data_IF_385083494206
#
_entry.id   IF_385083494206
#
_cell.length_a   1.000
_cell.length_b   1.000
_cell.length_c   1.000
_cell.angle_alpha   90.00
_cell.angle_beta   90.00
_cell.angle_gamma   90.00
#
_symmetry.space_group_name_H-M   'P 1'
#
loop_
_entity.id
_entity.type
_entity.pdbx_description
1 polymer ?
#
# COMPACT_ATOMS: atom_id res chain seq x y z
N UNK A 1 53.64 -27.00 17.38
CA UNK A 1 52.51 -26.44 16.39
C UNK A 1 51.64 -26.49 16.53
N UNK A 2 50.62 -25.94 16.62
CA UNK A 2 49.15 -26.30 16.24
C UNK A 2 48.42 -24.96 15.69
N UNK A 3 47.92 -25.82 15.04
CA UNK A 3 47.21 -24.75 13.28
C UNK A 3 46.12 -24.91 13.65
N UNK A 4 45.39 -23.13 14.18
CA UNK A 4 44.25 -22.72 14.55
C UNK A 4 43.59 -22.97 13.36
N UNK A 5 42.61 -24.04 12.80
CA UNK A 5 41.69 -23.80 11.81
C UNK A 5 40.65 -22.41 12.28
N UNK A 6 40.65 -21.72 11.00
CA UNK A 6 39.52 -20.42 11.33
C UNK A 6 38.37 -21.61 10.59
N UNK A 7 37.34 -21.54 11.65
CA UNK A 7 36.46 -21.99 11.23
C UNK A 7 35.49 -21.03 9.92
N UNK A 8 35.67 -20.67 8.97
CA UNK A 8 34.86 -19.70 7.59
C UNK A 8 33.22 -19.89 8.51
N UNK A 9 32.77 -19.13 9.28
CA UNK A 9 31.44 -19.02 9.92
C UNK A 9 30.93 -18.40 7.93
N UNK A 10 30.12 -19.07 7.46
CA UNK A 10 29.16 -19.49 6.37
C UNK A 10 28.46 -17.79 6.51
N UNK A 11 28.43 -16.99 5.64
CA UNK A 11 27.21 -15.59 5.81
C UNK A 11 26.09 -16.13 6.61
N UNK A 12 25.26 -15.74 7.09
CA UNK A 12 23.79 -16.22 7.72
C UNK A 12 23.31 -15.24 6.74
N UNK A 13 22.84 -16.03 5.41
CA UNK A 13 21.99 -15.64 4.45
C UNK A 13 20.40 -15.92 4.89
N UNK A 14 20.33 -14.53 5.62
CA UNK A 14 19.20 -13.37 6.39
C UNK A 14 17.77 -13.53 5.71
N UNK A 15 17.73 -14.30 4.04
CA UNK A 15 17.28 -14.24 3.48
C UNK A 15 16.51 -15.29 2.41
N UNK A 16 16.70 -16.68 3.22
CA UNK A 16 16.63 -18.01 2.23
C UNK A 16 15.13 -17.92 1.71
N UNK A 17 15.08 -17.75 0.39
CA UNK A 17 13.76 -17.57 -0.14
C UNK A 17 13.25 -19.29 -0.75
N UNK A 18 12.90 -19.88 0.26
CA UNK A 18 12.50 -20.98 -0.33
C UNK A 18 11.39 -20.99 -1.87
N UNK A 19 11.59 -21.67 -2.47
CA UNK A 19 11.39 -21.04 -4.23
C UNK A 19 10.08 -22.02 -3.89
N UNK A 20 8.99 -22.02 -3.13
CA UNK A 20 7.84 -22.44 -3.55
C UNK A 20 6.75 -21.31 -3.82
N UNK A 21 5.75 -21.72 -5.01
CA UNK A 21 5.29 -20.94 -5.64
C UNK A 21 4.38 -20.16 -4.79
N UNK A 22 3.90 -20.15 -3.58
CA UNK A 22 3.45 -19.92 -2.76
C UNK A 22 4.13 -20.32 -1.45
N UNK A 23 4.19 -19.35 -0.58
CA UNK A 23 4.19 -19.26 1.09
C UNK A 23 2.91 -19.24 1.50
N UNK A 24 2.81 -20.35 2.29
CA UNK A 24 1.95 -20.64 3.24
C UNK A 24 1.30 -19.10 4.08
N UNK A 25 2.12 -18.32 4.48
CA UNK A 25 2.11 -17.25 5.09
C UNK A 25 1.20 -16.19 4.29
N UNK A 26 1.67 -16.16 2.84
CA UNK A 26 1.24 -15.75 1.65
C UNK A 26 -0.26 -15.99 1.34
N UNK A 27 -0.54 -17.04 1.99
CA UNK A 27 -2.07 -17.47 1.09
C UNK A 27 -2.67 -17.54 2.17
N UNK A 28 -2.55 -17.32 3.92
CA UNK A 28 -2.96 -16.85 4.87
C UNK A 28 -3.24 -15.37 4.88
N UNK A 29 -2.51 -14.42 4.46
CA UNK A 29 -2.85 -13.39 4.56
C UNK A 29 -3.80 -12.81 3.35
N UNK A 30 -3.62 -13.29 1.99
CA UNK A 30 -5.02 -13.91 0.81
C UNK A 30 -5.97 -14.23 1.32
N UNK A 31 -6.46 -14.97 1.83
CA UNK A 31 -6.96 -15.79 2.64
C UNK A 31 -8.02 -14.37 3.96
N UNK A 32 -7.25 -14.01 4.49
CA UNK A 32 -7.52 -12.92 5.35
C UNK A 32 -8.22 -11.72 5.00
N UNK A 33 -7.47 -11.27 4.04
CA UNK A 33 -7.92 -10.19 3.00
C UNK A 33 -9.16 -10.36 2.60
N UNK A 34 -10.07 -11.57 1.84
CA UNK A 34 -10.83 -11.64 1.20
C UNK A 34 -11.90 -12.12 2.25
N UNK A 35 -11.50 -12.18 3.35
CA UNK A 35 -12.78 -12.71 4.93
C UNK A 35 -13.29 -11.28 4.72
N UNK A 36 -11.81 -10.22 5.36
CA UNK A 36 -12.56 -8.55 5.85
C UNK A 36 -13.23 -8.34 4.62
N UNK A 37 -12.84 -8.85 3.42
CA UNK A 37 -13.55 -7.90 2.39
C UNK A 37 -14.44 -8.39 1.84
N UNK A 38 -15.42 -9.26 2.35
CA UNK A 38 -16.40 -10.26 2.07
C UNK A 38 -17.54 -9.68 3.09
N UNK A 39 -16.49 -9.77 4.02
CA UNK A 39 -17.59 -9.12 5.50
C UNK A 39 -18.09 -7.80 5.66
N UNK A 40 -16.60 -6.92 4.93
CA UNK A 40 -16.91 -5.53 5.02
C UNK A 40 -18.23 -5.20 4.01
N UNK A 41 -18.20 -5.75 2.64
CA UNK A 41 -19.46 -5.82 1.58
C UNK A 41 -21.05 -5.85 2.52
N UNK A 42 -20.68 -6.98 3.22
CA UNK A 42 -22.44 -7.31 3.62
C UNK A 42 -22.27 -6.39 4.63
N UNK A 43 -22.01 -6.29 5.19
CA UNK A 43 -21.76 -4.93 6.57
C UNK A 43 -22.14 -3.72 5.77
N UNK A 44 -21.41 -3.34 4.55
CA UNK A 44 -21.98 -2.01 4.12
C UNK A 44 -23.52 -2.17 2.99
N UNK A 45 -23.07 -3.34 3.14
CA UNK A 45 -25.03 -3.51 2.45
C UNK A 45 -26.21 -3.41 2.92
N UNK A 46 -26.09 -4.02 4.38
CA UNK A 46 -27.01 -4.49 5.09
C UNK A 46 -26.91 -2.74 6.21
N UNK A 47 -25.70 -1.80 6.06
CA UNK A 47 -25.84 -0.32 6.79
C UNK A 47 -26.79 0.75 5.33
N UNK A 48 -25.94 0.27 4.34
CA UNK A 48 -26.76 1.15 3.56
C UNK A 48 -27.66 1.01 2.60
N UNK A 49 -28.86 -0.08 3.03
CA UNK A 49 -29.34 -0.61 1.95
C UNK A 49 -30.52 0.45 2.55
N UNK A 50 -31.54 0.72 3.11
CA UNK A 50 -32.45 2.22 3.24
C UNK A 50 -31.85 3.58 3.01
N UNK A 51 -30.53 3.92 3.43
CA UNK A 51 -30.41 5.24 3.01
C UNK A 51 -30.22 4.97 1.34
N UNK A 52 -29.25 3.71 0.49
CA UNK A 52 -29.62 3.97 -1.19
C UNK A 52 -31.42 4.29 -1.30
N UNK A 53 -32.13 3.55 -0.95
CA UNK A 53 -33.15 3.10 -1.33
C UNK A 53 -33.91 4.78 -1.07
N UNK A 54 -34.21 5.57 -0.36
CA UNK A 54 -34.13 6.68 -0.25
C UNK A 54 -33.36 7.97 -0.81
N UNK A 55 -32.23 7.91 -0.83
CA UNK A 55 -31.68 8.86 -1.16
C UNK A 55 -31.19 9.12 -3.05
N UNK A 56 -31.29 7.74 -3.58
CA UNK A 56 -31.17 7.34 -4.82
C UNK A 56 -32.23 6.76 -5.16
N UNK A 57 -33.14 6.16 -5.09
CA UNK A 57 -34.08 5.49 -5.46
C UNK A 57 -33.33 3.74 -5.61
N UNK A 58 -32.26 3.72 -5.43
CA UNK A 58 -31.78 2.10 -5.66
C UNK A 58 -30.72 1.84 -4.35
N UNK A 59 -31.42 0.70 -3.80
CA UNK A 59 -30.90 0.32 -3.08
C UNK A 59 -29.47 -0.34 -2.91
N UNK A 60 -29.28 -1.28 -3.97
CA UNK A 60 -27.80 -1.42 -4.51
C UNK A 60 -26.82 -0.55 -4.93
N UNK A 61 -27.16 0.97 -4.86
CA UNK A 61 -26.18 1.99 -5.25
C UNK A 61 -25.04 2.03 -4.49
N UNK A 62 -24.82 1.79 -3.52
CA UNK A 62 -23.61 2.14 -3.24
C UNK A 62 -22.59 0.91 -2.73
N UNK A 63 -23.76 -0.58 -2.76
CA UNK A 63 -22.74 -1.81 -3.20
C UNK A 63 -21.62 -1.50 -4.26
N UNK A 64 -22.65 -1.58 -5.48
CA UNK A 64 -22.31 -1.40 -6.90
C UNK A 64 -20.62 -0.32 -6.80
N UNK A 65 -21.54 0.25 -6.36
CA UNK A 65 -19.94 1.31 -6.42
C UNK A 65 -18.83 1.31 -5.92
N UNK A 66 -19.28 0.38 -4.62
CA UNK A 66 -17.59 -0.32 -3.71
C UNK A 66 -17.74 -1.37 -4.37
N UNK A 67 -18.21 -2.36 -5.21
CA UNK A 67 -17.71 -3.66 -5.65
C UNK A 67 -16.66 -3.04 -6.81
N UNK A 68 -17.15 -2.18 -7.35
CA UNK A 68 -16.38 -1.38 -8.78
C UNK A 68 -15.14 -1.15 -8.19
N UNK A 69 -14.37 -0.13 -6.83
CA UNK A 69 -13.68 0.13 -6.37
C UNK A 69 -12.79 -0.61 -5.94
N UNK A 70 -13.35 -2.07 -5.29
CA UNK A 70 -13.27 -2.79 -4.98
C UNK A 70 -12.07 -3.78 -6.17
N UNK A 71 -12.67 -4.14 -7.40
CA UNK A 71 -12.58 -4.39 -8.56
C UNK A 71 -11.09 -3.84 -8.88
N UNK A 72 -11.23 -2.37 -9.01
CA UNK A 72 -9.54 -1.32 -9.01
C UNK A 72 -9.15 -1.90 -8.25
N UNK A 73 -9.34 -1.61 -7.04
CA UNK A 73 -8.27 -2.02 -6.39
C UNK A 73 -7.22 -3.18 -6.14
N UNK A 74 -8.18 -4.28 -6.57
CA UNK A 74 -7.67 -5.61 -6.57
C UNK A 74 -6.63 -5.53 -8.07
N UNK A 75 -7.11 -5.35 -9.01
CA UNK A 75 -6.47 -4.65 -10.40
C UNK A 75 -5.01 -3.87 -9.84
N UNK A 76 -4.95 -2.58 -8.87
CA UNK A 76 -3.89 -2.23 -8.88
C UNK A 76 -3.22 -3.30 -7.96
N UNK A 77 -3.58 -4.01 -7.27
CA UNK A 77 -2.73 -4.87 -6.13
C UNK A 77 -1.69 -5.79 -6.84
N UNK A 78 -2.42 -6.35 -8.17
CA UNK A 78 -1.88 -7.79 -8.97
C UNK A 78 -0.62 -6.89 -9.86
N UNK A 79 -0.95 -5.75 -10.63
CA UNK A 79 -0.40 -4.82 -11.08
C UNK A 79 1.05 -4.05 -10.25
N UNK A 80 0.60 -3.56 -9.10
CA UNK A 80 1.94 -3.36 -8.32
C UNK A 80 2.66 -4.62 -8.00
N UNK A 81 1.96 -5.81 -7.68
CA UNK A 81 2.13 -7.31 -7.93
C UNK A 81 3.72 -7.53 -9.12
N UNK A 82 3.82 -6.85 -10.31
CA UNK A 82 4.43 -7.17 -11.39
C UNK A 82 5.70 -6.23 -11.43
N UNK A 83 5.13 -4.87 -10.60
CA UNK A 83 6.72 -4.26 -11.21
C UNK A 83 7.76 -4.05 -10.38
N UNK A 84 9.03 -3.58 -10.77
CA UNK A 84 10.05 -3.90 -10.21
C UNK A 84 10.32 -2.76 -9.67
N UNK A 85 10.87 -3.10 -8.22
CA UNK A 85 11.15 -2.10 -7.19
C UNK A 85 12.25 -1.09 -7.74
N UNK A 86 13.12 -0.86 -8.57
CA UNK A 86 13.71 0.10 -8.75
C UNK A 86 13.01 1.25 -9.66
N UNK A 87 11.66 0.53 -9.89
CA UNK A 87 10.63 1.77 -10.57
C UNK A 87 9.67 2.69 -9.79
N UNK A 88 9.58 1.63 -8.51
CA UNK A 88 9.06 2.35 -7.59
C UNK A 88 9.67 3.22 -6.78
N UNK A 89 11.34 2.69 -6.77
CA UNK A 89 11.97 3.87 -5.59
C UNK A 89 11.77 4.90 -6.89
N UNK A 90 12.31 5.03 -7.99
CA UNK A 90 12.73 6.32 -9.32
C UNK A 90 11.07 7.11 -8.72
N UNK A 91 9.88 6.49 -8.61
CA UNK A 91 8.79 7.29 -8.49
C UNK A 91 8.66 8.53 -6.94
N UNK A 92 8.83 7.76 -5.87
CA UNK A 92 8.88 8.10 -4.90
C UNK A 92 9.23 9.57 -4.32
N UNK A 93 10.30 10.17 -5.21
CA UNK A 93 10.16 12.01 -5.12
C UNK A 93 9.44 12.16 -5.15
N UNK A 94 9.14 11.89 -6.91
CA UNK A 94 7.57 12.36 -7.62
C UNK A 94 6.76 12.28 -7.23
N UNK A 95 6.11 11.30 -6.46
CA UNK A 95 5.22 11.03 -5.82
C UNK A 95 4.88 11.71 -4.69
N UNK A 96 6.06 11.73 -3.97
CA UNK A 96 5.47 12.66 -2.78
C UNK A 96 5.42 14.13 -3.06
N UNK A 97 6.00 14.95 -4.36
CA UNK A 97 5.56 16.55 -4.73
C UNK A 97 3.77 16.60 -5.10
N UNK A 98 3.82 14.85 -5.79
CA UNK A 98 2.43 15.09 -6.40
C UNK A 98 1.22 14.99 -5.41
N UNK A 99 1.65 14.21 -3.94
CA UNK A 99 0.79 13.89 -3.15
C UNK A 99 0.95 15.47 -2.12
N UNK A 100 2.17 16.13 -1.94
CA UNK A 100 1.54 17.67 -1.12
C UNK A 100 1.60 18.74 -2.23
N UNK A 101 1.10 18.74 -3.28
CA UNK A 101 0.09 19.54 -4.66
C UNK A 101 -1.08 19.01 -4.15
N UNK A 102 -1.40 17.58 -4.00
CA UNK A 102 -2.90 17.07 -3.62
C UNK A 102 -3.37 17.67 -2.50
N UNK A 103 -2.72 17.26 -1.68
CA UNK A 103 -3.03 17.83 -0.36
C UNK A 103 -3.35 19.62 -0.02
N UNK A 104 -2.63 20.32 -0.98
CA UNK A 104 -2.84 21.96 -0.96
C UNK A 104 -3.84 22.39 -2.09
N UNK A 105 -4.13 21.57 -3.26
CA UNK A 105 -5.34 21.65 -3.71
C UNK A 105 -6.62 21.37 -2.94
N UNK A 106 -6.69 20.14 -1.63
CA UNK A 106 -7.62 19.55 -1.21
C UNK A 106 -8.26 21.03 -0.44
N UNK A 107 -7.45 21.78 0.25
CA UNK A 107 -7.26 22.94 0.88
C UNK A 107 -8.08 24.43 0.58
N UNK A 108 -8.12 23.95 -1.02
CA UNK A 108 -9.13 25.22 -1.79
C UNK A 108 -10.68 24.63 -2.13
N UNK A 109 -10.46 23.26 -2.03
CA UNK A 109 -12.10 22.98 -2.23
C UNK A 109 -13.23 23.06 -1.58
N UNK A 110 -14.39 22.80 -1.58
CA UNK A 110 -15.44 23.22 -0.99
C UNK A 110 -15.87 22.19 0.18
N UNK A 111 -15.80 22.55 1.59
CA UNK A 111 -15.95 21.36 2.22
C UNK A 111 -17.14 20.70 2.26
N UNK A 112 -16.73 19.49 2.29
CA UNK A 112 -17.93 17.98 2.09
C UNK A 112 -18.06 17.84 3.62
N UNK A 113 -19.55 17.72 4.26
CA UNK A 113 -20.02 17.31 5.37
C UNK A 113 -19.19 18.31 6.92
N UNK A 114 -18.75 19.47 6.26
CA UNK A 114 -17.96 20.84 7.13
C UNK A 114 -16.42 20.19 6.92
N UNK A 115 -15.92 19.24 6.65
CA UNK A 115 -14.41 18.97 6.37
C UNK A 115 -13.89 18.73 4.73
N UNK A 116 -13.00 19.61 4.66
CA UNK A 116 -12.40 19.38 3.38
C UNK A 116 -11.19 18.72 3.10
N UNK A 117 -11.70 17.34 3.01
CA UNK A 117 -10.66 16.32 2.52
C UNK A 117 -10.82 15.53 1.34
N UNK A 118 -12.13 16.01 0.48
CA UNK A 118 -12.10 15.16 -0.56
C UNK A 118 -12.00 16.10 -1.81
N UNK A 119 -11.21 15.13 -2.89
CA UNK A 119 -11.13 15.67 -4.46
C UNK A 119 -12.26 15.21 -4.98
N UNK A 120 -13.43 15.80 -5.95
CA UNK A 120 -14.35 15.03 -6.55
C UNK A 120 -13.88 15.08 -8.16
N UNK A 121 -14.36 13.77 -8.58
CA UNK A 121 -13.64 14.37 -10.01
C UNK A 121 -14.88 12.87 -10.69
N UNK A 122 -15.72 13.81 -11.68
CA UNK A 122 -16.77 13.15 -12.22
C UNK A 122 -17.91 12.24 -11.62
N UNK A 123 -17.84 12.04 -10.11
CA UNK A 123 -18.50 10.81 -9.46
C UNK A 123 -17.93 9.97 -8.97
N UNK A 124 -16.44 10.42 -8.84
CA UNK A 124 -15.68 9.28 -7.81
C UNK A 124 -15.11 10.31 -6.85
N UNK A 125 -15.24 9.96 -5.82
CA UNK A 125 -14.83 10.98 -4.69
C UNK A 125 -13.36 10.15 -3.72
N UNK A 126 -12.15 11.06 -4.03
CA UNK A 126 -11.10 10.44 -3.38
C UNK A 126 -10.27 11.13 -2.36
N UNK A 127 -10.34 10.60 -1.37
CA UNK A 127 -9.89 11.26 -0.37
C UNK A 127 -7.93 11.11 -0.49
N UNK A 128 -7.77 12.89 -0.46
CA UNK A 128 -6.20 12.41 -1.01
C UNK A 128 -5.29 12.07 0.29
N UNK A 129 -5.72 12.00 2.02
CA UNK A 129 -5.60 11.86 3.09
C UNK A 129 -4.78 10.09 2.93
N UNK A 130 -5.75 9.16 2.05
CA UNK A 130 -5.71 7.88 1.11
C UNK A 130 -3.96 7.54 0.74
N UNK A 131 -3.71 8.43 -0.33
CA UNK A 131 -3.07 8.41 -1.35
C UNK A 131 -1.72 9.01 -0.75
N UNK A 132 -2.02 10.21 0.69
CA UNK A 132 -0.82 10.49 1.69
C UNK A 132 -0.15 9.53 2.43
N UNK A 133 -0.88 8.39 2.78
CA UNK A 133 -0.76 7.28 3.43
C UNK A 133 0.34 6.46 2.95
N UNK A 134 0.11 6.08 1.79
CA UNK A 134 0.29 5.47 0.91
C UNK A 134 1.94 5.59 0.62
N UNK A 135 1.78 7.14 -0.25
CA UNK A 135 3.12 7.66 -0.41
C UNK A 135 4.17 7.70 1.29
N UNK A 136 3.74 7.86 2.22
CA UNK A 136 4.51 8.05 3.25
C UNK A 136 5.30 6.76 3.96
N UNK A 137 4.55 5.44 3.33
CA UNK A 137 5.44 4.07 3.41
C UNK A 137 6.17 3.96 2.39
N UNK A 138 6.00 4.18 1.34
CA UNK A 138 6.91 4.41 0.25
C UNK A 138 8.18 5.19 0.44
N UNK A 139 8.16 6.43 1.12
CA UNK A 139 8.78 7.27 1.03
C UNK A 139 9.95 7.06 2.72
N UNK A 140 9.23 6.61 3.52
CA UNK A 140 9.96 6.54 5.25
C UNK A 140 10.71 5.04 4.77
N UNK A 141 10.09 4.00 3.65
CA UNK A 141 10.69 2.67 3.32
C UNK A 141 11.83 3.57 2.22
N UNK A 142 12.21 4.12 1.62
CA UNK A 142 13.00 5.03 0.94
C UNK A 142 14.44 5.61 1.41
N UNK A 143 14.28 6.21 2.69
CA UNK A 143 14.54 6.51 3.54
C UNK A 143 15.48 6.27 4.52
N UNK A 144 14.69 4.73 4.69
CA UNK A 144 15.78 3.43 5.49
C UNK A 144 16.25 2.77 4.76
N UNK A 145 15.89 2.73 3.24
CA UNK A 145 17.37 2.06 2.53
C UNK A 145 18.55 2.96 2.15
N UNK A 146 18.65 4.39 2.09
CA UNK A 146 19.90 5.69 2.33
C UNK A 146 19.96 5.82 3.65
N UNK A 147 19.89 5.60 4.78
CA UNK A 147 20.54 5.40 6.31
C UNK A 147 21.05 4.23 6.26
N UNK A 148 20.48 3.09 6.02
CA UNK A 148 21.23 1.35 6.39
C UNK A 148 21.98 0.97 5.18
N UNK A 149 22.09 1.78 4.33
CA UNK A 149 23.16 1.65 2.99
C UNK A 149 24.43 1.51 4.23
N UNK A 150 25.29 0.36 4.04
CA UNK A 150 26.13 0.50 4.84
C UNK A 150 27.50 1.55 4.50
N UNK A 151 28.35 1.88 5.09
CA UNK A 151 28.82 2.79 5.61
C UNK A 151 30.43 2.31 4.49
N UNK A 152 30.92 2.65 3.83
CA UNK A 152 32.53 2.51 3.46
C UNK A 152 33.05 2.08 4.42
N UNK A 153 33.04 2.67 5.59
CA UNK A 153 33.79 2.42 6.76
C UNK A 153 33.51 1.08 7.75
N UNK A 154 32.35 0.71 7.23
CA UNK A 154 32.39 -0.96 7.78
C UNK A 154 32.75 -1.90 6.98
N UNK A 155 33.29 -1.78 5.64
CA UNK A 155 34.14 -2.27 5.28
C UNK A 155 35.51 -2.55 5.29
N UNK A 156 35.98 -1.20 6.42
CA UNK A 156 37.54 -1.33 6.53
C UNK A 156 37.75 -1.98 8.05
N UNK A 157 36.86 -1.96 8.92
CA UNK A 157 36.95 -2.60 10.50
C UNK A 157 36.85 -4.27 9.92
N UNK A 158 36.55 -4.64 8.77
CA UNK A 158 37.02 -6.42 8.32
C UNK A 158 37.98 -7.30 8.01
N UNK A 159 39.02 -6.33 8.28
CA UNK A 159 40.87 -7.21 7.67
C UNK A 159 41.54 -7.14 8.69
#
# INVERSE_FOLDING_TARGET
MATIRKKHRAPVSVFQRDPGPWSRLLIDWLATLAVIMIFGLVMLFSASYTTGYLRMGDSFHYIKQQALCMMLGLGCMFLMSYMDHRFLRKMVVPGYIIVLAMLAVTLTMAPLNGCRRWIRFGGLTLQSSEVAKFEMILFSSHLCLLYTSPSPRDGLLSR
#
